data_IF_674228706877
#
_entry.id   IF_674228706877
#
_cell.length_a   1.000
_cell.length_b   1.000
_cell.length_c   1.000
_cell.angle_alpha   90.00
_cell.angle_beta   90.00
_cell.angle_gamma   90.00
#
_symmetry.space_group_name_H-M   'P 1'
#
loop_
_entity.id
_entity.type
_entity.pdbx_description
1 polymer ?
#
# COMPACT_ATOMS: atom_id res chain seq x y z
N UNK A 1 8.40 18.86 -12.84
CA UNK A 1 7.00 17.99 -12.96
C UNK A 1 7.19 16.55 -13.37
N UNK A 2 8.06 15.77 -14.14
CA UNK A 2 8.39 14.45 -14.54
C UNK A 2 9.40 14.34 -13.16
N UNK A 3 10.54 15.23 -12.80
CA UNK A 3 11.53 14.91 -11.95
C UNK A 3 10.77 14.44 -10.31
N UNK A 4 9.96 15.67 -10.20
CA UNK A 4 8.90 14.80 -8.64
C UNK A 4 8.22 13.87 -8.72
N UNK A 5 7.74 13.28 -9.80
CA UNK A 5 6.99 12.08 -10.50
C UNK A 5 8.17 10.99 -9.91
N UNK A 6 9.41 11.04 -10.78
CA UNK A 6 10.34 10.01 -10.59
C UNK A 6 10.58 9.77 -9.16
N UNK A 7 10.71 10.94 -8.39
CA UNK A 7 11.32 11.13 -6.79
C UNK A 7 10.25 10.50 -6.04
N UNK A 8 9.09 10.62 -5.75
CA UNK A 8 8.01 9.71 -5.12
C UNK A 8 7.83 7.90 -5.90
N UNK A 9 8.23 7.84 -7.17
CA UNK A 9 8.57 6.61 -6.98
C UNK A 9 9.64 5.49 -6.56
N UNK A 10 10.72 6.68 -6.70
CA UNK A 10 11.72 6.80 -6.25
C UNK A 10 11.86 5.76 -4.64
N UNK A 11 10.75 7.14 -4.03
CA UNK A 11 10.66 7.07 -2.24
C UNK A 11 9.68 5.92 -2.39
N UNK A 12 8.62 5.32 -3.17
CA UNK A 12 8.03 4.00 -2.57
C UNK A 12 8.76 3.00 -2.79
N UNK A 13 9.88 2.87 -4.14
CA UNK A 13 10.55 1.61 -3.92
C UNK A 13 11.33 1.29 -3.43
N UNK A 14 11.72 2.49 -2.40
CA UNK A 14 12.79 2.75 -1.23
C UNK A 14 11.57 2.27 0.27
N UNK A 15 10.53 1.85 -0.14
CA UNK A 15 9.68 1.03 1.20
C UNK A 15 9.48 0.12 0.98
N UNK A 16 10.47 -1.02 1.65
CA UNK A 16 10.60 -2.37 1.73
C UNK A 16 9.43 -3.33 2.67
N UNK A 17 9.31 -4.59 2.42
CA UNK A 17 8.78 -5.34 3.87
C UNK A 17 9.66 -5.52 4.82
N UNK A 18 9.29 -5.48 5.95
CA UNK A 18 9.90 -5.61 7.12
C UNK A 18 10.82 -6.76 7.04
N UNK A 19 11.85 -7.05 7.91
CA UNK A 19 12.45 -8.27 8.16
C UNK A 19 11.79 -9.23 8.73
N UNK A 20 12.23 -10.15 8.37
CA UNK A 20 10.92 -11.07 8.67
C UNK A 20 9.61 -11.37 8.44
N UNK A 21 8.96 -10.66 7.25
CA UNK A 21 7.72 -10.56 6.74
C UNK A 21 8.48 -10.57 5.29
N UNK A 22 7.21 -11.54 4.91
CA UNK A 22 7.09 -12.07 3.73
C UNK A 22 5.97 -11.60 2.89
N UNK A 23 6.12 -11.42 1.50
CA UNK A 23 4.79 -10.96 0.99
C UNK A 23 3.52 -11.62 1.47
N UNK A 24 3.28 -13.20 1.26
CA UNK A 24 2.59 -14.29 1.84
C UNK A 24 2.38 -14.08 3.08
N UNK A 25 3.00 -13.16 4.42
CA UNK A 25 2.53 -13.03 5.47
C UNK A 25 2.26 -11.92 5.81
N UNK A 26 2.63 -10.80 4.83
CA UNK A 26 1.76 -9.69 4.76
C UNK A 26 0.38 -9.73 3.85
N UNK A 27 0.42 -10.42 2.82
CA UNK A 27 -0.97 -11.02 2.61
C UNK A 27 -1.95 -11.71 3.69
N UNK A 28 -1.61 -12.41 4.48
CA UNK A 28 -1.71 -13.19 5.08
C UNK A 28 -2.43 -11.95 6.59
N UNK A 29 -1.29 -11.08 6.36
CA UNK A 29 -1.96 -10.13 7.74
C UNK A 29 -3.26 -9.33 7.28
N UNK A 30 -3.16 -9.33 5.65
CA UNK A 30 -4.72 -7.93 5.11
C UNK A 30 -5.95 -8.77 5.49
N UNK A 31 -5.65 -10.23 5.18
CA UNK A 31 -6.56 -11.34 4.72
C UNK A 31 -7.27 -11.54 6.36
N UNK A 32 -7.01 -11.16 7.20
CA UNK A 32 -8.48 -10.59 8.37
C UNK A 32 -8.95 -10.03 8.95
N UNK A 33 -9.00 -8.52 7.26
CA UNK A 33 -9.90 -7.38 7.41
C UNK A 33 -11.17 -7.97 6.96
N UNK A 34 -12.44 -8.06 7.50
CA UNK A 34 -13.12 -8.93 7.50
C UNK A 34 -14.50 -8.03 6.51
N UNK A 35 -13.73 -7.02 5.70
CA UNK A 35 -14.73 -6.16 5.34
C UNK A 35 -14.55 -6.74 3.34
N UNK A 36 -16.23 -7.43 2.86
CA UNK A 36 -16.14 -7.54 1.52
C UNK A 36 -15.28 -6.96 0.47
N UNK A 37 -15.90 -5.42 0.58
CA UNK A 37 -14.78 -4.57 -0.57
C UNK A 37 -13.69 -4.47 -0.83
N UNK A 38 -12.74 -5.11 0.58
CA UNK A 38 -11.57 -4.85 0.85
C UNK A 38 -10.95 -6.84 0.21
N UNK A 39 -11.48 -7.53 0.83
CA UNK A 39 -11.31 -8.75 0.76
C UNK A 39 -11.39 -9.21 -0.88
N UNK A 40 -12.27 -8.58 -1.88
CA UNK A 40 -12.21 -8.93 -3.25
C UNK A 40 -11.40 -7.65 -3.83
N UNK A 41 -11.31 -6.70 -3.40
CA UNK A 41 -10.27 -5.87 -3.38
C UNK A 41 -8.53 -6.53 -3.92
N UNK A 42 -8.34 -6.72 -2.20
CA UNK A 42 -7.15 -7.69 -2.42
C UNK A 42 -6.43 -8.39 -3.44
N UNK A 43 -7.56 -9.40 -4.12
CA UNK A 43 -6.94 -10.28 -4.84
C UNK A 43 -6.85 -9.63 -5.58
N UNK A 44 -6.95 -8.43 -6.24
CA UNK A 44 -6.52 -7.83 -7.93
C UNK A 44 -5.90 -6.88 -7.27
N UNK A 45 -5.65 -6.24 -5.83
CA UNK A 45 -4.23 -5.17 -6.32
C UNK A 45 -3.33 -5.50 -5.32
N UNK A 46 -2.94 -6.54 -4.89
CA UNK A 46 -2.27 -7.01 -3.64
C UNK A 46 -1.30 -7.83 -4.88
N UNK A 47 -0.30 -7.72 -5.31
CA UNK A 47 0.90 -8.34 -6.54
C UNK A 47 1.97 -8.21 -5.91
N UNK A 48 3.11 -9.11 -6.48
CA UNK A 48 4.60 -8.71 -6.10
C UNK A 48 4.84 -8.12 -7.70
N UNK A 49 5.78 -7.32 -6.95
CA UNK A 49 6.93 -7.22 -8.29
C UNK A 49 8.10 -7.98 -8.79
N UNK A 50 9.19 -7.59 -9.45
CA UNK A 50 9.94 -9.07 -9.98
C UNK A 50 10.61 -9.21 -9.07
N UNK A 51 11.36 -8.11 -8.10
CA UNK A 51 12.17 -8.74 -6.66
C UNK A 51 11.40 -9.57 -5.87
N UNK A 52 10.16 -9.64 -6.34
CA UNK A 52 9.13 -10.49 -5.14
C UNK A 52 8.91 -9.65 -3.64
N UNK A 53 9.45 -8.17 -3.86
CA UNK A 53 8.50 -7.51 -2.69
C UNK A 53 7.33 -6.65 -3.18
N UNK A 54 6.50 -6.17 -2.47
CA UNK A 54 5.27 -5.47 -2.97
C UNK A 54 5.29 -4.26 -3.69
N UNK A 55 4.28 -4.88 -5.00
CA UNK A 55 4.50 -3.90 -6.46
C UNK A 55 4.00 -2.20 -5.65
N UNK A 56 4.66 -1.32 -6.34
CA UNK A 56 4.24 0.00 -6.03
C UNK A 56 2.82 0.67 -5.62
N UNK A 57 2.21 0.08 -7.34
CA UNK A 57 0.60 -0.07 -7.02
C UNK A 57 -0.05 -0.45 -5.91
N UNK A 58 0.58 -1.75 -5.46
CA UNK A 58 0.14 -2.35 -3.87
C UNK A 58 -0.32 -1.53 -3.03
N UNK A 59 1.02 -1.03 -2.65
CA UNK A 59 1.49 -0.07 -1.89
C UNK A 59 0.97 0.94 -1.81
N UNK A 60 0.40 1.97 -2.62
CA UNK A 60 -0.30 2.94 -3.17
C UNK A 60 -1.92 2.29 -2.81
N UNK A 61 -2.38 1.77 -3.08
CA UNK A 61 -4.02 1.10 -3.15
C UNK A 61 -4.00 0.34 -1.60
N UNK A 62 -2.83 0.00 -0.95
CA UNK A 62 -3.12 -0.28 0.92
C UNK A 62 -3.20 0.95 1.51
N UNK A 63 -2.30 2.05 1.06
CA UNK A 63 -2.29 3.41 1.72
C UNK A 63 -3.45 4.04 1.53
N UNK A 64 -4.05 3.77 0.51
CA UNK A 64 -5.27 4.86 0.01
C UNK A 64 -6.29 3.86 1.07
N UNK A 65 -6.51 2.61 1.38
CA UNK A 65 -7.38 2.52 2.68
C UNK A 65 -7.15 2.81 3.30
N UNK A 66 -6.18 3.34 4.56
CA UNK A 66 -5.65 3.78 5.33
C UNK A 66 -6.43 5.38 5.58
N UNK A 67 -6.39 5.84 4.42
CA UNK A 67 -6.57 7.51 4.24
C UNK A 67 -7.98 7.35 4.23
N UNK A 68 -8.81 7.04 3.25
CA UNK A 68 -10.28 7.18 2.96
C UNK A 68 -10.76 7.48 4.13
N UNK A 69 -10.72 6.96 5.52
CA UNK A 69 -11.95 6.85 6.44
C UNK A 69 -11.54 8.17 7.48
N UNK A 70 -10.42 8.99 6.95
CA UNK A 70 -10.41 10.30 7.81
C UNK A 70 -10.12 9.95 9.34
N UNK A 71 -10.45 8.94 10.02
CA UNK A 71 -9.68 8.72 11.49
C UNK A 71 -11.30 8.05 12.53
N UNK A 72 -12.30 7.70 11.90
CA UNK A 72 -13.31 7.62 11.77
C UNK A 72 -14.16 6.42 11.96
N UNK A 73 -13.41 5.55 10.37
CA UNK A 73 -13.51 4.03 10.29
C UNK A 73 -12.77 3.42 10.71
N UNK A 74 -13.19 2.12 11.65
CA UNK A 74 -12.13 1.26 12.25
C UNK A 74 -11.64 0.34 11.37
N UNK A 75 -11.83 0.09 9.77
CA UNK A 75 -11.38 -0.10 8.76
C UNK A 75 -9.99 0.57 8.50
N UNK A 76 -9.98 2.22 8.61
CA UNK A 76 -9.19 2.82 8.33
C UNK A 76 -7.53 2.74 9.05
N UNK A 77 -8.15 2.83 10.42
CA UNK A 77 -7.02 2.64 11.65
C UNK A 77 -6.40 1.69 11.64
N UNK A 78 -7.06 0.63 11.11
CA UNK A 78 -6.56 -1.14 11.01
C UNK A 78 -5.63 -1.10 9.78
N UNK A 79 -6.03 -0.81 9.17
CA UNK A 79 -5.38 -0.28 7.64
C UNK A 79 -4.04 0.22 7.92
N UNK A 80 -3.80 1.72 8.64
CA UNK A 80 -2.73 2.21 8.72
C UNK A 80 -2.36 1.46 10.46
N UNK A 81 -2.52 0.82 11.02
CA UNK A 81 -1.59 -0.35 11.83
C UNK A 81 -1.36 -1.62 11.07
N UNK A 82 -1.92 -2.12 10.62
CA UNK A 82 -1.55 -2.82 9.42
C UNK A 82 0.07 -2.71 8.60
N UNK A 83 -0.54 -1.65 7.96
CA UNK A 83 0.83 -0.71 7.45
C UNK A 83 2.17 -0.88 8.14
N UNK A 84 1.95 -0.33 9.26
CA UNK A 84 3.27 -0.71 10.06
C UNK A 84 4.31 -1.68 10.61
N UNK A 85 3.03 -2.53 10.52
CA UNK A 85 3.27 -4.27 11.04
C UNK A 85 4.34 -4.54 9.37
N UNK A 86 3.68 -4.19 8.29
CA UNK A 86 4.26 -4.60 7.21
C UNK A 86 4.90 -4.10 6.40
N UNK A 87 5.50 -2.75 6.54
CA UNK A 87 6.09 -2.05 5.63
C UNK A 87 7.23 -1.50 6.81
N UNK A 88 8.95 -0.92 6.66
CA UNK A 88 9.65 -0.45 7.02
C UNK A 88 9.34 1.02 7.33
N UNK A 89 9.08 1.30 6.68
CA UNK A 89 8.27 2.85 6.07
C UNK A 89 6.98 2.99 7.42
N UNK A 90 6.72 4.02 8.50
CA UNK A 90 5.57 4.36 8.60
C UNK A 90 4.86 4.60 7.76
N UNK A 91 3.52 4.13 7.96
CA UNK A 91 2.12 5.20 7.10
C UNK A 91 2.55 6.24 7.32
N UNK A 92 2.85 7.11 8.31
CA UNK A 92 2.87 8.55 8.11
C UNK A 92 3.99 9.19 7.44
N UNK A 93 5.05 8.32 7.38
CA UNK A 93 5.83 8.68 6.51
C UNK A 93 5.61 8.61 5.19
N UNK A 94 5.29 7.68 4.31
CA UNK A 94 3.91 7.28 3.45
C UNK A 94 2.91 8.93 2.94
N UNK A 95 2.29 9.24 3.82
CA UNK A 95 1.44 10.12 3.86
C UNK A 95 2.52 11.53 3.54
N UNK A 96 3.28 11.96 4.43
CA UNK A 96 4.00 12.83 4.48
C UNK A 96 4.83 13.15 3.22
N UNK A 97 5.28 11.92 2.60
CA UNK A 97 6.67 12.07 1.19
C UNK A 97 5.47 11.98 0.03
N UNK A 98 4.41 10.65 -0.09
CA UNK A 98 4.18 10.40 -1.32
C UNK A 98 2.35 11.44 -1.31
N UNK A 99 1.97 11.04 -0.28
CA UNK A 99 0.55 11.82 -0.12
C UNK A 99 -0.67 10.96 -1.27
N UNK A 100 -1.62 11.34 -0.63
CA UNK A 100 -3.07 10.44 -0.94
C UNK A 100 -3.51 10.41 -2.04
N UNK A 101 -3.08 12.11 -3.10
CA UNK A 101 -3.35 12.20 -4.43
C UNK A 101 -2.49 11.36 -5.14
N UNK A 102 -1.55 11.58 -5.09
CA UNK A 102 -0.01 10.27 -5.71
C UNK A 102 -0.73 8.88 -5.23
N UNK A 103 -0.58 8.69 -4.21
CA UNK A 103 -1.12 7.34 -4.11
C UNK A 103 -2.39 6.90 -5.21
N UNK A 104 -3.42 7.89 -5.12
CA UNK A 104 -4.42 7.49 -5.51
C UNK A 104 -4.44 7.69 -7.32
N UNK A 105 -3.76 8.58 -7.71
CA UNK A 105 -3.70 8.41 -9.07
C UNK A 105 -2.52 6.89 -9.61
N UNK A 106 -1.57 6.15 -8.60
CA UNK A 106 -1.16 5.69 -9.29
C UNK A 106 -1.16 3.68 -8.67
N UNK A 107 -2.41 3.99 -7.40
CA UNK A 107 -3.02 2.37 -7.20
C UNK A 107 -3.81 1.64 -7.61
N UNK A 108 -3.88 2.02 -9.35
CA UNK A 108 -4.30 0.95 -10.31
C UNK A 108 -3.52 0.49 -11.91
N UNK A 109 -2.17 1.02 -11.87
CA UNK A 109 -1.57 0.71 -12.57
C UNK A 109 -1.35 -0.59 -13.09
N UNK A 110 -1.18 -1.31 -12.04
CA UNK A 110 -1.43 -2.77 -11.90
C UNK A 110 -2.57 -3.52 -13.13
N UNK A 111 -3.28 -2.68 -13.15
CA UNK A 111 -4.50 -3.17 -14.03
C UNK A 111 -4.62 -2.26 -15.70
N UNK A 112 -3.43 -1.83 -15.51
CA UNK A 112 -2.91 -1.18 -17.27
C UNK A 112 -2.21 -1.98 -17.89
N UNK A 113 -1.45 -3.27 -17.00
CA UNK A 113 -0.77 -4.08 -17.61
C UNK A 113 -0.89 -5.74 -18.18
N UNK A 114 -3.04 -5.80 -17.81
CA UNK A 114 -3.53 -7.03 -17.80
C UNK A 114 -4.71 -6.95 -19.09
#
# INVERSE_FOLDING_TARGET
MADEEQEKRDLIDSVKLRPGVTFEAARRKLEKIKLPKFAKALKKCWVQDPDGDVALASKCWFFCWGWSGHSSDPTAEYCSFLWNEVFDKEYRWFDANIGYEFAQMHRNEQAACS
#
